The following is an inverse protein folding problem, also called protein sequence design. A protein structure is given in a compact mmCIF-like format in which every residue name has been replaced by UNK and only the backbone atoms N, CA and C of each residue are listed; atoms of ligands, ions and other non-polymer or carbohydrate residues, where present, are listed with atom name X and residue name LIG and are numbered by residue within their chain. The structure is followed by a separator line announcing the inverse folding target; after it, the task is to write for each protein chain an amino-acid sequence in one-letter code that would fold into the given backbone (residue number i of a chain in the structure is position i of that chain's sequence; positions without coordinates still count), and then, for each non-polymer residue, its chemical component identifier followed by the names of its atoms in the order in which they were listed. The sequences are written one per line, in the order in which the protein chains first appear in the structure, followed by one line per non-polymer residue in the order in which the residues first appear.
data_IF_510246719694
#
_entry.id   IF_510246719694
#
_cell.length_a   1.000
_cell.length_b   1.000
_cell.length_c   1.000
_cell.angle_alpha   90.00
_cell.angle_beta   90.00
_cell.angle_gamma   90.00
#
_symmetry.space_group_name_H-M   'P 1'
#
loop_
_entity.id
_entity.type
_entity.pdbx_description
1 polymer ?
2 non-polymer ?
3 non-polymer ?
4 non-polymer ?
5 water ?
#
# COMPACT_ATOMS: atom_id res chain seq x y z
N UNK A 3 -25.10 13.03 15.48
CA UNK A 3 -24.78 13.29 14.04
C UNK A 3 -23.95 14.59 13.92
N UNK A 4 -22.66 14.51 14.30
CA UNK A 4 -21.66 15.56 13.98
C UNK A 4 -21.57 15.69 12.44
N UNK A 5 -21.37 16.90 11.95
CA UNK A 5 -21.49 17.22 10.53
C UNK A 5 -20.19 17.83 9.96
N UNK A 6 -20.01 17.72 8.64
CA UNK A 6 -18.86 18.32 7.97
C UNK A 6 -19.32 18.79 6.61
N UNK A 7 -18.88 20.00 6.23
CA UNK A 7 -19.20 20.59 4.95
C UNK A 7 -17.97 20.57 4.08
N UNK A 8 -18.06 20.06 2.84
CA UNK A 8 -16.92 20.11 1.95
C UNK A 8 -17.39 20.62 0.63
N UNK A 9 -16.74 21.68 0.12
CA UNK A 9 -17.08 22.33 -1.15
C UNK A 9 -18.62 22.32 -1.30
N UNK A 10 -19.31 22.75 -0.22
CA UNK A 10 -20.78 22.92 -0.18
C UNK A 10 -21.70 21.72 -0.04
N UNK A 11 -21.15 20.60 0.44
CA UNK A 11 -21.92 19.39 0.67
C UNK A 11 -21.68 18.87 2.09
N UNK A 12 -22.79 18.47 2.70
CA UNK A 12 -22.89 18.22 4.09
C UNK A 12 -22.83 16.73 4.25
N UNK A 13 -21.96 16.25 5.12
CA UNK A 13 -21.86 14.85 5.41
C UNK A 13 -22.23 14.70 6.89
N UNK A 14 -22.77 13.54 7.26
CA UNK A 14 -23.07 13.22 8.63
C UNK A 14 -21.98 12.21 9.00
N UNK A 15 -21.22 12.46 10.07
CA UNK A 15 -20.22 11.52 10.60
C UNK A 15 -20.91 10.37 11.25
N UNK A 16 -20.64 9.16 10.78
CA UNK A 16 -21.21 7.93 11.36
C UNK A 16 -20.30 7.51 12.47
N UNK A 17 -19.01 7.37 12.16
CA UNK A 17 -17.97 6.94 13.11
C UNK A 17 -16.54 7.28 12.60
N UNK A 18 -15.53 7.08 13.46
CA UNK A 18 -14.13 7.27 13.16
C UNK A 18 -13.52 5.95 12.77
N UNK A 19 -12.56 5.94 11.85
CA UNK A 19 -11.91 4.69 11.35
C UNK A 19 -10.49 4.64 11.89
N UNK A 20 -10.22 3.68 12.76
CA UNK A 20 -8.99 3.71 13.55
C UNK A 20 -8.93 4.82 14.60
N UNK A 21 -7.70 5.30 14.87
CA UNK A 21 -7.43 6.45 15.80
C UNK A 21 -6.66 7.59 15.10
N UNK A 22 -5.36 7.73 15.35
CA UNK A 22 -4.58 8.85 14.83
C UNK A 22 -4.98 10.16 15.49
N UNK A 23 -4.04 11.11 15.52
CA UNK A 23 -4.26 12.40 16.14
C UNK A 23 -4.32 13.54 15.13
N UNK A 24 -3.14 13.89 14.61
CA UNK A 24 -2.96 14.99 13.63
C UNK A 24 -3.87 14.82 12.40
N UNK A 25 -4.02 13.56 11.94
CA UNK A 25 -5.02 13.16 10.95
C UNK A 25 -6.04 12.23 11.57
N UNK A 26 -7.25 12.33 11.10
CA UNK A 26 -8.30 11.42 11.51
C UNK A 26 -9.01 11.04 10.25
N UNK A 27 -9.51 9.80 10.18
CA UNK A 27 -10.39 9.39 9.10
C UNK A 27 -11.74 8.99 9.67
N UNK A 28 -12.80 9.38 8.97
CA UNK A 28 -14.17 9.20 9.42
C UNK A 28 -15.02 8.54 8.33
N UNK A 29 -15.94 7.66 8.73
CA UNK A 29 -17.01 7.20 7.84
C UNK A 29 -18.17 8.19 7.92
N UNK A 30 -18.75 8.55 6.77
CA UNK A 30 -19.77 9.59 6.69
C UNK A 30 -20.92 9.21 5.69
N UNK A 31 -22.09 9.84 5.80
CA UNK A 31 -23.24 9.61 4.89
C UNK A 31 -23.63 10.96 4.30
N UNK A 32 -23.81 11.05 2.98
CA UNK A 32 -24.14 12.34 2.33
C UNK A 32 -25.64 12.51 2.18
N UNK A 33 -26.09 13.53 1.45
CA UNK A 33 -27.55 13.76 1.26
C UNK A 33 -28.19 12.63 0.46
N UNK A 34 -27.44 12.00 -0.47
CA UNK A 34 -27.89 10.85 -1.31
C UNK A 34 -27.85 9.44 -0.62
N UNK A 35 -27.65 9.41 0.71
CA UNK A 35 -27.47 8.15 1.47
C UNK A 35 -26.33 7.23 0.91
N UNK A 36 -25.24 7.86 0.42
CA UNK A 36 -23.99 7.17 -0.03
C UNK A 36 -22.89 7.33 1.03
N UNK A 37 -22.11 6.28 1.29
CA UNK A 37 -21.05 6.33 2.31
C UNK A 37 -19.82 6.85 1.59
N UNK A 38 -18.96 7.53 2.36
CA UNK A 38 -17.65 8.03 1.95
C UNK A 38 -16.72 8.01 3.15
N UNK A 39 -15.41 7.97 2.90
CA UNK A 39 -14.42 8.19 3.96
C UNK A 39 -13.86 9.60 3.82
N UNK A 40 -13.84 10.33 4.91
CA UNK A 40 -13.35 11.68 4.89
C UNK A 40 -12.15 11.74 5.75
N UNK A 41 -11.03 12.13 5.14
CA UNK A 41 -9.80 12.34 5.88
C UNK A 41 -9.75 13.78 6.35
N UNK A 42 -9.47 13.95 7.65
CA UNK A 42 -9.26 15.26 8.28
C UNK A 42 -7.82 15.42 8.70
N UNK A 43 -7.15 16.46 8.20
CA UNK A 43 -5.81 16.79 8.71
C UNK A 43 -5.85 18.13 9.42
N UNK A 44 -5.38 18.15 10.66
CA UNK A 44 -5.19 19.42 11.34
C UNK A 44 -3.82 19.99 10.92
N UNK A 45 -3.81 21.18 10.31
CA UNK A 45 -2.54 21.87 9.95
C UNK A 45 -1.99 22.86 10.99
N UNK A 46 -2.74 23.12 12.06
CA UNK A 46 -2.43 24.18 13.03
C UNK A 46 -0.93 24.16 13.41
N UNK A 47 -0.38 22.99 13.76
CA UNK A 47 1.02 22.89 14.24
C UNK A 47 2.00 22.30 13.18
N UNK A 48 1.85 22.62 11.89
CA UNK A 48 2.66 21.95 10.82
C UNK A 48 3.62 22.86 10.05
N UNK A 49 4.93 22.57 10.11
CA UNK A 49 5.94 23.30 9.33
C UNK A 49 5.75 23.21 7.80
N UNK A 50 6.62 23.90 7.06
CA UNK A 50 6.51 23.99 5.62
C UNK A 50 6.97 22.77 4.82
N UNK A 51 7.99 22.05 5.31
CA UNK A 51 8.39 20.78 4.67
C UNK A 51 7.20 19.79 4.77
N UNK A 52 6.49 19.82 5.89
CA UNK A 52 5.36 18.92 6.12
C UNK A 52 4.20 19.28 5.24
N UNK A 53 3.83 20.55 5.25
CA UNK A 53 2.81 21.09 4.33
C UNK A 53 3.07 20.72 2.89
N UNK A 54 4.32 20.89 2.46
CA UNK A 54 4.66 20.67 1.06
C UNK A 54 4.58 19.19 0.67
N UNK A 55 4.98 18.30 1.58
CA UNK A 55 4.77 16.84 1.44
C UNK A 55 3.26 16.45 1.31
N UNK A 56 2.40 17.00 2.17
CA UNK A 56 0.92 16.88 2.08
C UNK A 56 0.35 17.39 0.76
N UNK A 57 0.86 18.54 0.34
CA UNK A 57 0.39 19.16 -0.89
C UNK A 57 0.82 18.35 -2.09
N UNK A 58 2.00 17.73 -2.02
CA UNK A 58 2.54 16.94 -3.17
C UNK A 58 1.76 15.63 -3.30
N UNK A 59 1.53 14.99 -2.17
CA UNK A 59 0.75 13.77 -2.14
C UNK A 59 -0.66 13.97 -2.70
N UNK A 60 -1.35 15.07 -2.32
CA UNK A 60 -2.70 15.39 -2.82
C UNK A 60 -2.68 15.65 -4.31
N UNK A 61 -1.65 16.33 -4.80
CA UNK A 61 -1.44 16.47 -6.26
C UNK A 61 -1.28 15.12 -7.02
N UNK A 62 -0.41 14.25 -6.55
CA UNK A 62 -0.23 12.96 -7.22
C UNK A 62 -1.54 12.17 -7.16
N UNK A 63 -2.21 12.18 -6.01
CA UNK A 63 -3.49 11.48 -5.85
C UNK A 63 -4.53 11.98 -6.83
N UNK A 64 -4.66 13.30 -6.87
CA UNK A 64 -5.59 13.93 -7.79
C UNK A 64 -5.19 13.69 -9.27
N UNK A 65 -3.91 13.84 -9.61
CA UNK A 65 -3.44 13.48 -10.96
C UNK A 65 -3.65 12.02 -11.41
N UNK A 66 -3.46 11.06 -10.51
CA UNK A 66 -3.48 9.65 -10.88
C UNK A 66 -4.86 9.06 -10.79
N UNK A 67 -5.84 9.91 -10.53
CA UNK A 67 -7.24 9.50 -10.56
C UNK A 67 -7.57 8.81 -11.88
N UNK A 68 -7.25 9.50 -12.96
CA UNK A 68 -7.62 9.12 -14.31
C UNK A 68 -6.85 7.88 -14.84
N UNK A 69 -5.74 7.48 -14.22
CA UNK A 69 -4.85 6.46 -14.81
C UNK A 69 -5.04 5.03 -14.37
N UNK A 70 -5.76 4.80 -13.29
CA UNK A 70 -6.00 3.46 -12.75
C UNK A 70 -7.06 3.55 -11.68
N UNK A 71 -8.00 2.63 -11.71
CA UNK A 71 -9.02 2.56 -10.70
C UNK A 71 -8.54 1.74 -9.50
N UNK A 72 -7.26 1.34 -9.49
CA UNK A 72 -6.67 0.65 -8.32
C UNK A 72 -5.94 1.66 -7.38
N UNK A 73 -6.07 2.95 -7.69
CA UNK A 73 -5.83 4.01 -6.74
C UNK A 73 -7.19 4.42 -6.22
N UNK A 74 -7.26 4.59 -4.91
CA UNK A 74 -8.45 5.07 -4.22
C UNK A 74 -8.93 6.36 -4.87
N UNK A 75 -10.24 6.50 -5.05
CA UNK A 75 -10.85 7.69 -5.65
C UNK A 75 -10.91 8.80 -4.57
N UNK A 76 -10.71 10.03 -5.03
CA UNK A 76 -10.75 11.23 -4.25
C UNK A 76 -11.77 12.11 -4.93
N UNK A 77 -12.94 12.27 -4.33
CA UNK A 77 -14.06 12.97 -4.97
C UNK A 77 -14.01 14.47 -4.82
N UNK A 78 -13.39 14.96 -3.75
CA UNK A 78 -13.40 16.38 -3.48
C UNK A 78 -12.50 16.67 -2.32
N UNK A 79 -12.09 17.93 -2.20
CA UNK A 79 -11.29 18.31 -1.05
C UNK A 79 -11.30 19.79 -0.80
N UNK A 80 -10.98 20.13 0.45
CA UNK A 80 -10.86 21.48 0.90
C UNK A 80 -9.55 21.65 1.65
N UNK A 81 -8.86 22.74 1.35
CA UNK A 81 -7.58 22.99 1.96
C UNK A 81 -7.50 24.46 2.29
N UNK A 82 -7.14 24.71 3.55
CA UNK A 82 -7.04 26.03 4.15
C UNK A 82 -5.77 26.03 4.98
N UNK A 83 -5.46 27.17 5.59
CA UNK A 83 -4.23 27.24 6.41
C UNK A 83 -4.34 26.41 7.66
N UNK A 84 -5.57 26.16 8.11
CA UNK A 84 -5.87 25.48 9.36
C UNK A 84 -6.10 23.97 9.15
N UNK A 85 -6.66 23.56 7.99
CA UNK A 85 -7.03 22.15 7.82
C UNK A 85 -7.02 21.65 6.37
N UNK A 86 -7.22 20.34 6.22
CA UNK A 86 -7.53 19.67 4.95
C UNK A 86 -8.67 18.68 5.22
N UNK A 87 -9.64 18.60 4.31
CA UNK A 87 -10.72 17.59 4.32
C UNK A 87 -10.67 16.98 2.95
N UNK A 88 -10.65 15.65 2.88
CA UNK A 88 -10.54 14.94 1.62
C UNK A 88 -11.61 13.88 1.54
N UNK A 89 -12.47 13.94 0.51
CA UNK A 89 -13.65 13.02 0.43
C UNK A 89 -13.26 11.88 -0.49
N UNK A 90 -13.13 10.70 0.10
CA UNK A 90 -12.62 9.51 -0.60
C UNK A 90 -13.67 8.39 -0.61
N UNK A 91 -13.49 7.40 -1.49
CA UNK A 91 -14.32 6.23 -1.41
C UNK A 91 -13.93 5.45 -0.17
N UNK A 92 -14.93 4.77 0.42
CA UNK A 92 -14.72 4.01 1.62
C UNK A 92 -14.35 2.60 1.22
N UNK A 93 -13.23 2.10 1.74
CA UNK A 93 -12.92 0.67 1.65
C UNK A 93 -13.63 -0.11 2.76
N UNK A 94 -13.72 -1.42 2.59
CA UNK A 94 -14.28 -2.32 3.59
C UNK A 94 -13.38 -2.36 4.77
N UNK A 95 -12.11 -2.57 4.48
CA UNK A 95 -11.10 -2.88 5.46
C UNK A 95 -9.72 -2.73 4.76
N UNK A 96 -8.68 -2.59 5.57
CA UNK A 96 -7.33 -2.54 5.06
C UNK A 96 -6.77 -3.95 5.03
N UNK A 97 -5.85 -4.15 4.11
CA UNK A 97 -5.28 -5.45 3.84
C UNK A 97 -4.61 -6.02 5.06
N UNK A 98 -3.98 -5.17 5.86
CA UNK A 98 -3.26 -5.61 7.04
C UNK A 98 -4.19 -6.23 8.06
N UNK A 99 -5.25 -5.49 8.40
CA UNK A 99 -6.29 -5.92 9.33
C UNK A 99 -6.89 -7.25 8.90
N UNK A 100 -7.25 -7.33 7.63
CA UNK A 100 -7.74 -8.56 6.99
C UNK A 100 -6.79 -9.76 7.07
N UNK A 101 -5.52 -9.58 6.72
CA UNK A 101 -4.54 -10.69 6.83
C UNK A 101 -4.42 -11.24 8.27
N UNK A 102 -4.43 -10.34 9.25
CA UNK A 102 -4.33 -10.71 10.66
C UNK A 102 -5.47 -11.65 11.12
N UNK A 103 -6.70 -11.35 10.66
CA UNK A 103 -7.85 -12.25 10.79
C UNK A 103 -7.63 -13.55 9.99
N UNK A 104 -7.81 -13.50 8.66
CA UNK A 104 -7.91 -14.69 7.77
C UNK A 104 -6.86 -15.74 8.03
N UNK A 105 -7.31 -17.00 8.05
CA UNK A 105 -6.42 -18.17 8.21
C UNK A 105 -5.75 -18.46 6.86
N UNK A 106 -6.50 -18.98 5.88
CA UNK A 106 -6.00 -19.11 4.49
C UNK A 106 -6.80 -18.17 3.55
N UNK A 107 -6.28 -17.97 2.34
CA UNK A 107 -6.92 -17.18 1.29
C UNK A 107 -7.19 -18.07 0.05
N UNK A 108 -8.36 -17.95 -0.58
CA UNK A 108 -8.58 -18.59 -1.88
C UNK A 108 -7.38 -18.26 -2.85
N UNK A 109 -6.79 -19.26 -3.52
CA UNK A 109 -5.81 -18.91 -4.53
C UNK A 109 -6.25 -17.91 -5.63
N UNK A 110 -7.50 -17.92 -6.06
CA UNK A 110 -7.96 -16.95 -7.09
C UNK A 110 -7.99 -15.53 -6.48
N UNK A 111 -8.30 -15.46 -5.18
CA UNK A 111 -8.39 -14.21 -4.46
C UNK A 111 -6.97 -13.60 -4.34
N UNK A 112 -6.02 -14.45 -3.96
CA UNK A 112 -4.64 -14.13 -3.88
C UNK A 112 -4.11 -13.52 -5.22
N UNK A 113 -4.30 -14.27 -6.29
CA UNK A 113 -3.93 -13.88 -7.62
C UNK A 113 -4.58 -12.54 -8.03
N UNK A 114 -5.85 -12.39 -7.75
CA UNK A 114 -6.62 -11.23 -8.16
C UNK A 114 -6.08 -9.98 -7.41
N UNK A 115 -5.96 -10.11 -6.08
CA UNK A 115 -5.33 -9.12 -5.26
C UNK A 115 -3.90 -8.78 -5.80
N UNK A 116 -3.06 -9.78 -6.05
CA UNK A 116 -1.72 -9.54 -6.60
C UNK A 116 -1.78 -8.62 -7.79
N UNK A 117 -2.68 -8.88 -8.72
CA UNK A 117 -2.70 -8.12 -9.98
C UNK A 117 -3.09 -6.67 -9.71
N UNK A 118 -3.98 -6.50 -8.76
CA UNK A 118 -4.42 -5.20 -8.30
C UNK A 118 -3.23 -4.42 -7.77
N UNK A 119 -2.43 -5.06 -6.93
CA UNK A 119 -1.27 -4.50 -6.36
C UNK A 119 -0.28 -4.04 -7.43
N UNK A 120 -0.01 -4.91 -8.40
CA UNK A 120 0.85 -4.54 -9.53
C UNK A 120 0.29 -3.44 -10.40
N UNK A 121 -1.00 -3.47 -10.66
CA UNK A 121 -1.56 -2.46 -11.53
C UNK A 121 -1.27 -1.10 -10.81
N UNK A 122 -1.53 -1.02 -9.48
CA UNK A 122 -1.42 0.24 -8.71
C UNK A 122 -0.01 0.78 -8.68
N UNK A 123 0.90 -0.11 -8.32
CA UNK A 123 2.27 0.22 -8.07
C UNK A 123 2.92 0.61 -9.40
N UNK A 124 2.64 -0.15 -10.47
CA UNK A 124 3.07 0.23 -11.82
C UNK A 124 2.64 1.62 -12.23
N UNK A 125 1.40 1.97 -11.92
CA UNK A 125 0.87 3.29 -12.23
C UNK A 125 1.73 4.39 -11.56
N UNK A 126 2.13 4.22 -10.30
CA UNK A 126 2.93 5.25 -9.65
C UNK A 126 4.37 5.27 -10.21
N UNK A 127 4.95 4.13 -10.48
CA UNK A 127 6.27 4.08 -11.14
C UNK A 127 6.20 4.79 -12.49
N UNK A 128 5.10 4.65 -13.22
CA UNK A 128 5.03 5.41 -14.48
C UNK A 128 5.06 6.93 -14.31
N UNK A 129 4.68 7.47 -13.14
CA UNK A 129 4.71 8.93 -12.93
C UNK A 129 5.90 9.35 -12.09
N UNK A 130 6.93 8.52 -12.06
CA UNK A 130 8.16 8.82 -11.37
C UNK A 130 8.20 8.63 -9.86
N UNK A 131 7.20 7.96 -9.29
CA UNK A 131 7.17 7.72 -7.85
C UNK A 131 7.63 6.31 -7.50
N UNK A 132 8.43 6.20 -6.46
CA UNK A 132 8.70 4.97 -5.81
C UNK A 132 8.27 5.14 -4.38
N UNK A 133 7.41 4.23 -3.92
CA UNK A 133 6.87 4.26 -2.57
C UNK A 133 8.00 4.09 -1.55
N UNK A 134 8.84 3.07 -1.71
CA UNK A 134 10.00 2.79 -0.79
C UNK A 134 9.61 2.08 0.55
N UNK A 135 8.35 2.17 0.97
CA UNK A 135 7.89 1.63 2.25
C UNK A 135 6.54 0.88 2.18
N UNK A 136 6.36 0.04 1.16
CA UNK A 136 5.07 -0.61 0.95
C UNK A 136 4.84 -1.71 1.98
N UNK A 137 3.68 -1.67 2.60
CA UNK A 137 3.26 -2.74 3.48
C UNK A 137 1.75 -3.03 3.26
N UNK A 138 1.27 -4.15 3.84
CA UNK A 138 -0.15 -4.40 3.71
C UNK A 138 -1.06 -3.22 4.12
N UNK A 139 -0.69 -2.37 5.08
CA UNK A 139 -1.61 -1.27 5.49
C UNK A 139 -1.78 -0.20 4.45
N UNK A 140 -0.94 -0.23 3.43
CA UNK A 140 -1.06 0.66 2.31
C UNK A 140 -2.16 0.32 1.31
N UNK A 141 -2.75 -0.85 1.47
CA UNK A 141 -3.79 -1.28 0.57
C UNK A 141 -5.10 -1.41 1.30
N UNK A 142 -6.15 -1.01 0.62
CA UNK A 142 -7.51 -1.06 1.10
C UNK A 142 -8.34 -1.96 0.19
N UNK A 143 -9.07 -2.90 0.81
CA UNK A 143 -10.01 -3.77 0.09
C UNK A 143 -11.30 -2.99 -0.09
N UNK A 144 -11.68 -2.79 -1.34
CA UNK A 144 -12.96 -2.15 -1.73
C UNK A 144 -13.71 -3.06 -2.67
N UNK A 145 -14.84 -3.62 -2.20
CA UNK A 145 -15.65 -4.59 -2.98
C UNK A 145 -14.74 -5.66 -3.62
N UNK A 146 -13.96 -6.38 -2.82
CA UNK A 146 -13.09 -7.43 -3.35
C UNK A 146 -12.16 -7.00 -4.51
N UNK A 147 -11.64 -5.78 -4.41
CA UNK A 147 -10.64 -5.22 -5.31
C UNK A 147 -9.63 -4.46 -4.41
N UNK A 148 -8.31 -4.72 -4.52
CA UNK A 148 -7.29 -3.98 -3.72
C UNK A 148 -6.97 -2.66 -4.36
N UNK A 149 -6.96 -1.59 -3.55
CA UNK A 149 -6.63 -0.30 -4.03
C UNK A 149 -5.59 0.34 -3.17
N UNK A 150 -4.71 1.16 -3.75
CA UNK A 150 -3.56 1.74 -3.02
C UNK A 150 -3.99 3.11 -2.48
N UNK A 151 -3.69 3.38 -1.22
CA UNK A 151 -4.18 4.62 -0.58
C UNK A 151 -3.15 5.71 -0.37
N UNK A 152 -1.88 5.31 -0.22
CA UNK A 152 -0.79 6.22 0.10
C UNK A 152 0.37 6.01 -0.92
N UNK A 153 1.00 7.10 -1.32
CA UNK A 153 2.12 7.07 -2.26
C UNK A 153 3.50 7.14 -1.60
N UNK A 154 3.52 7.12 -0.27
CA UNK A 154 4.73 7.24 0.49
C UNK A 154 5.35 8.66 0.51
N UNK A 155 4.66 9.66 -0.04
CA UNK A 155 5.21 11.00 -0.21
C UNK A 155 5.07 11.81 1.09
N UNK A 156 3.84 11.84 1.63
CA UNK A 156 3.46 12.60 2.84
C UNK A 156 4.20 12.22 4.15
N UNK A 157 4.46 13.22 5.00
CA UNK A 157 5.27 13.09 6.26
C UNK A 157 4.40 12.72 7.45
N UNK A 174 6.94 -2.56 11.80
CA UNK A 174 7.31 -3.63 10.87
C UNK A 174 8.47 -3.17 9.94
N UNK A 175 9.60 -3.86 10.09
CA UNK A 175 10.73 -3.90 9.16
C UNK A 175 10.62 -5.14 8.14
N UNK A 176 9.59 -5.97 8.29
CA UNK A 176 9.47 -7.22 7.57
C UNK A 176 9.30 -7.12 6.06
N UNK A 177 8.80 -5.98 5.59
CA UNK A 177 8.64 -5.72 4.15
C UNK A 177 9.73 -4.77 3.60
N UNK A 178 10.75 -4.48 4.42
CA UNK A 178 11.77 -3.51 4.06
C UNK A 178 12.84 -4.15 3.12
N UNK A 179 13.12 -3.48 1.95
CA UNK A 179 14.06 -4.01 0.96
C UNK A 179 15.52 -3.77 1.29
N UNK A 180 16.39 -4.67 0.82
CA UNK A 180 17.81 -4.53 1.05
C UNK A 180 18.42 -3.16 0.74
N UNK A 181 17.91 -2.48 -0.26
CA UNK A 181 18.49 -1.24 -0.73
C UNK A 181 18.28 -0.18 0.31
N UNK A 182 17.09 -0.21 0.92
CA UNK A 182 16.69 0.76 1.93
C UNK A 182 17.41 0.53 3.28
N UNK A 183 17.86 -0.68 3.52
CA UNK A 183 18.70 -0.96 4.67
C UNK A 183 20.15 -0.47 4.37
N UNK A 184 20.72 -0.87 3.21
CA UNK A 184 22.07 -0.44 2.78
C UNK A 184 22.23 1.11 2.79
N UNK A 185 21.19 1.85 2.41
CA UNK A 185 21.13 3.32 2.58
C UNK A 185 21.27 3.83 4.08
N UNK A 186 20.49 3.27 5.01
CA UNK A 186 20.38 3.79 6.41
C UNK A 186 21.48 3.30 7.34
N UNK A 197 20.97 6.95 -1.64
CA UNK A 197 20.86 7.16 -3.08
C UNK A 197 20.22 5.95 -3.86
N UNK A 198 20.13 4.77 -3.24
CA UNK A 198 19.95 3.45 -3.96
C UNK A 198 18.51 2.87 -4.18
N UNK A 199 17.44 3.51 -3.69
CA UNK A 199 16.01 3.07 -3.88
C UNK A 199 15.44 3.34 -5.29
N UNK A 200 15.23 2.25 -6.02
CA UNK A 200 14.62 2.24 -7.37
C UNK A 200 13.24 1.56 -7.34
N UNK A 201 12.54 1.57 -8.49
CA UNK A 201 11.33 0.72 -8.57
C UNK A 201 11.51 -0.72 -8.08
N UNK A 202 12.68 -1.31 -8.25
CA UNK A 202 12.91 -2.66 -7.83
C UNK A 202 12.66 -2.83 -6.35
N UNK A 203 12.88 -1.79 -5.60
CA UNK A 203 12.59 -1.81 -4.17
C UNK A 203 11.15 -2.05 -3.84
N UNK A 204 10.24 -1.44 -4.59
CA UNK A 204 8.82 -1.72 -4.35
C UNK A 204 8.49 -3.19 -4.64
N UNK A 205 9.21 -3.77 -5.60
CA UNK A 205 9.01 -5.17 -5.95
C UNK A 205 9.30 -6.11 -4.80
N UNK A 206 10.39 -5.86 -4.12
CA UNK A 206 10.75 -6.67 -2.97
C UNK A 206 9.59 -6.62 -2.00
N UNK A 207 9.04 -5.44 -1.77
CA UNK A 207 8.02 -5.28 -0.74
C UNK A 207 6.77 -5.98 -1.13
N UNK A 208 6.30 -5.79 -2.35
CA UNK A 208 5.11 -6.55 -2.86
C UNK A 208 5.35 -8.04 -2.77
N UNK A 209 6.58 -8.45 -3.08
CA UNK A 209 6.96 -9.83 -2.92
C UNK A 209 6.72 -10.32 -1.52
N UNK A 210 7.19 -9.57 -0.52
CA UNK A 210 7.00 -9.90 0.85
C UNK A 210 5.53 -10.07 1.16
N UNK A 211 4.68 -9.18 0.64
CA UNK A 211 3.25 -9.25 0.93
C UNK A 211 2.63 -10.48 0.31
N UNK A 212 3.06 -10.82 -0.92
CA UNK A 212 2.55 -12.03 -1.62
C UNK A 212 2.95 -13.27 -0.88
N UNK A 213 4.16 -13.23 -0.36
CA UNK A 213 4.75 -14.32 0.37
C UNK A 213 4.00 -14.65 1.67
N UNK A 214 3.50 -13.64 2.37
CA UNK A 214 2.65 -13.85 3.53
C UNK A 214 1.40 -14.48 3.00
N UNK A 215 0.84 -13.88 1.95
CA UNK A 215 -0.37 -14.39 1.35
C UNK A 215 -0.28 -15.85 0.91
N UNK A 216 0.93 -16.40 0.75
CA UNK A 216 1.08 -17.80 0.36
C UNK A 216 1.59 -18.69 1.47
N UNK A 217 2.35 -18.17 2.43
CA UNK A 217 2.97 -19.03 3.44
C UNK A 217 2.57 -18.68 4.87
N UNK A 218 1.66 -17.72 5.06
CA UNK A 218 1.21 -17.28 6.39
C UNK A 218 2.15 -16.40 7.20
N UNK A 219 3.35 -16.12 6.69
CA UNK A 219 4.33 -15.31 7.38
C UNK A 219 5.11 -14.54 6.32
N UNK A 220 5.63 -13.37 6.70
CA UNK A 220 6.67 -12.73 5.90
C UNK A 220 7.99 -13.53 5.94
N UNK A 221 8.87 -13.38 4.92
CA UNK A 221 10.07 -14.24 4.87
C UNK A 221 10.97 -14.26 6.13
N UNK A 222 10.90 -13.21 6.94
CA UNK A 222 11.71 -13.15 8.13
C UNK A 222 10.91 -12.90 9.42
N UNK A 223 9.64 -13.33 9.49
CA UNK A 223 8.90 -13.14 10.77
C UNK A 223 9.54 -13.85 11.94
N UNK A 224 10.00 -15.08 11.69
CA UNK A 224 10.62 -15.93 12.70
C UNK A 224 11.91 -15.36 13.31
N UNK A 225 12.61 -14.48 12.59
CA UNK A 225 13.83 -13.84 13.08
C UNK A 225 13.45 -12.80 14.13
N UNK A 226 13.93 -12.95 15.37
CA UNK A 226 13.46 -12.12 16.49
C UNK A 226 14.00 -10.65 16.54
N UNK A 227 15.13 -10.37 17.17
CA UNK A 227 15.63 -8.98 17.27
C UNK A 227 15.40 -8.19 15.94
N UNK A 228 15.09 -6.92 16.01
CA UNK A 228 15.18 -6.04 14.82
C UNK A 228 16.58 -5.91 14.15
N UNK A 229 17.68 -5.81 14.92
CA UNK A 229 19.05 -5.81 14.35
C UNK A 229 19.29 -7.14 13.54
N UNK A 230 18.68 -8.25 13.97
CA UNK A 230 18.86 -9.52 13.29
C UNK A 230 18.08 -9.60 11.98
N UNK A 231 16.83 -9.12 11.98
CA UNK A 231 16.04 -9.05 10.76
C UNK A 231 16.78 -8.27 9.67
N UNK A 232 17.20 -7.06 10.04
CA UNK A 232 17.87 -6.18 9.11
C UNK A 232 19.10 -6.87 8.54
N UNK A 233 19.81 -7.61 9.37
CA UNK A 233 21.01 -8.24 8.89
C UNK A 233 20.70 -9.42 7.95
N UNK A 234 19.63 -10.18 8.27
CA UNK A 234 19.12 -11.24 7.39
C UNK A 234 18.57 -10.77 6.02
N UNK A 235 17.91 -9.63 5.98
CA UNK A 235 17.45 -9.07 4.71
C UNK A 235 18.61 -8.84 3.76
N UNK A 236 19.76 -8.40 4.27
CA UNK A 236 20.90 -8.09 3.38
C UNK A 236 21.99 -9.15 3.33
N UNK A 237 21.83 -10.25 4.06
CA UNK A 237 22.89 -11.25 4.16
C UNK A 237 22.73 -12.24 3.01
N UNK A 238 23.62 -12.17 2.00
CA UNK A 238 23.60 -13.20 0.94
C UNK A 238 23.62 -14.64 1.40
N UNK A 239 24.20 -14.91 2.57
CA UNK A 239 24.22 -16.29 3.09
C UNK A 239 22.93 -16.78 3.74
N UNK A 240 21.96 -15.89 3.93
CA UNK A 240 20.68 -16.24 4.50
C UNK A 240 19.68 -16.66 3.38
N UNK A 241 19.43 -17.95 3.25
CA UNK A 241 18.65 -18.46 2.17
C UNK A 241 17.20 -18.36 2.61
N UNK A 242 16.34 -17.83 1.75
CA UNK A 242 14.93 -17.72 2.11
C UNK A 242 14.20 -19.07 1.86
N UNK A 243 13.49 -19.57 2.85
CA UNK A 243 12.71 -20.79 2.64
C UNK A 243 11.57 -20.49 1.64
N UNK A 244 11.59 -21.20 0.52
CA UNK A 244 10.39 -21.40 -0.29
C UNK A 244 9.95 -22.90 -0.28
N UNK A 245 9.08 -23.30 0.66
CA UNK A 245 8.49 -24.65 0.60
C UNK A 245 7.67 -24.87 -0.65
N UNK A 246 7.71 -26.09 -1.20
CA UNK A 246 6.99 -26.40 -2.46
C UNK A 246 5.48 -26.30 -2.24
N UNK A 247 4.76 -25.91 -3.29
CA UNK A 247 3.32 -25.71 -3.22
C UNK A 247 2.71 -26.08 -4.57
N UNK A 248 1.40 -26.37 -4.61
CA UNK A 248 0.77 -26.77 -5.87
C UNK A 248 1.10 -25.82 -7.02
N UNK A 249 0.88 -24.51 -6.80
CA UNK A 249 1.15 -23.47 -7.81
C UNK A 249 2.65 -23.20 -7.97
N UNK A 250 3.28 -23.84 -8.95
CA UNK A 250 4.73 -23.79 -9.13
C UNK A 250 5.15 -22.41 -9.72
N UNK A 251 4.23 -21.76 -10.44
CA UNK A 251 4.43 -20.41 -10.99
C UNK A 251 4.57 -19.35 -9.85
N UNK A 252 3.63 -19.40 -8.90
CA UNK A 252 3.68 -18.60 -7.70
C UNK A 252 4.98 -18.75 -6.94
N UNK A 253 5.45 -19.97 -6.80
CA UNK A 253 6.77 -20.17 -6.23
C UNK A 253 7.81 -19.32 -6.96
N UNK A 254 7.76 -19.36 -8.30
CA UNK A 254 8.75 -18.67 -9.17
C UNK A 254 8.67 -17.10 -9.04
N UNK A 255 7.48 -16.57 -8.82
CA UNK A 255 7.28 -15.15 -8.64
C UNK A 255 7.83 -14.73 -7.30
N UNK A 256 7.64 -15.55 -6.30
CA UNK A 256 8.13 -15.20 -4.99
C UNK A 256 9.65 -15.19 -5.06
N UNK A 257 10.20 -16.22 -5.69
CA UNK A 257 11.65 -16.33 -5.80
C UNK A 257 12.28 -15.17 -6.56
N UNK A 258 11.55 -14.65 -7.55
CA UNK A 258 12.06 -13.59 -8.44
C UNK A 258 11.92 -12.19 -7.83
N UNK A 259 10.83 -11.97 -7.08
CA UNK A 259 10.65 -10.74 -6.36
C UNK A 259 11.68 -10.59 -5.26
N UNK A 260 12.10 -11.70 -4.70
CA UNK A 260 12.87 -11.69 -3.51
C UNK A 260 14.33 -12.05 -3.72
N UNK A 261 14.90 -11.61 -4.84
CA UNK A 261 16.36 -11.69 -5.07
C UNK A 261 16.99 -10.45 -4.45
N UNK A 262 18.10 -10.63 -3.74
CA UNK A 262 18.72 -9.50 -3.02
C UNK A 262 19.37 -8.43 -3.89
N UNK A 263 19.74 -8.77 -5.11
CA UNK A 263 20.35 -7.82 -6.02
C UNK A 263 19.29 -7.20 -6.91
N UNK A 264 19.08 -5.89 -6.80
CA UNK A 264 17.99 -5.30 -7.60
C UNK A 264 18.09 -5.55 -9.09
N UNK A 265 19.31 -5.50 -9.63
CA UNK A 265 19.56 -5.82 -11.05
C UNK A 265 19.04 -7.23 -11.39
N UNK A 266 19.27 -8.20 -10.52
CA UNK A 266 18.74 -9.56 -10.77
C UNK A 266 17.22 -9.66 -10.57
N UNK A 267 16.68 -8.78 -9.74
CA UNK A 267 15.28 -8.82 -9.31
C UNK A 267 14.31 -8.45 -10.43
N UNK A 268 13.19 -9.15 -10.44
CA UNK A 268 12.27 -9.01 -11.50
C UNK A 268 11.65 -7.63 -11.37
N UNK A 269 11.31 -7.08 -12.54
CA UNK A 269 10.62 -5.85 -12.69
C UNK A 269 9.09 -6.03 -12.75
N UNK A 270 8.37 -4.92 -12.65
CA UNK A 270 6.90 -4.94 -12.71
C UNK A 270 6.31 -5.21 -14.09
N UNK A 271 6.82 -4.52 -15.11
CA UNK A 271 6.42 -4.93 -16.45
C UNK A 271 6.70 -6.43 -16.74
N UNK A 272 7.83 -6.97 -16.26
CA UNK A 272 8.06 -8.43 -16.35
C UNK A 272 7.05 -9.26 -15.55
N UNK A 273 6.67 -8.80 -14.36
CA UNK A 273 5.65 -9.50 -13.51
C UNK A 273 4.27 -9.52 -14.10
N UNK A 274 3.96 -8.49 -14.86
CA UNK A 274 2.69 -8.41 -15.56
C UNK A 274 2.67 -9.34 -16.76
N UNK A 275 3.84 -9.79 -17.21
CA UNK A 275 3.93 -10.73 -18.34
C UNK A 275 4.23 -12.16 -17.87
N UNK A 276 4.07 -12.43 -16.57
CA UNK A 276 4.49 -13.70 -15.96
C UNK A 276 3.34 -14.69 -15.96
N UNK A 277 3.66 -16.01 -16.01
CA UNK A 277 2.58 -17.00 -16.14
C UNK A 277 1.59 -16.96 -15.03
N UNK A 278 2.11 -16.82 -13.81
CA UNK A 278 1.28 -16.60 -12.61
C UNK A 278 0.12 -15.66 -12.81
N UNK A 279 0.39 -14.52 -13.42
CA UNK A 279 -0.62 -13.48 -13.73
C UNK A 279 -1.42 -13.77 -15.00
N UNK A 280 -0.81 -14.47 -15.96
CA UNK A 280 -1.36 -14.56 -17.34
C UNK A 280 -2.12 -15.86 -17.73
N UNK A 281 -1.69 -16.99 -17.20
CA UNK A 281 -2.23 -18.31 -17.47
C UNK A 281 -2.97 -18.85 -16.21
N UNK A 282 -4.24 -19.29 -16.39
CA UNK A 282 -5.04 -19.94 -15.31
C UNK A 282 -4.48 -21.30 -14.83
X LIG B 1 -11.27 2.84 5.02
X LIG B 1 -9.52 4.32 5.43
X LIG B 1 -8.17 3.86 7.25
X LIG B 1 -9.85 5.00 4.25
X LIG B 1 -10.91 4.55 3.49
X LIG B 1 -10.06 6.27 2.48
X LIG B 1 -10.26 3.26 5.79
X LIG B 1 -11.00 5.34 2.43
X LIG B 1 -11.60 3.48 3.88
X LIG B 1 -8.50 4.75 6.19
X LIG B 1 -9.34 6.09 3.59
X LIG B 1 -7.68 4.78 8.36
X LIG B 1 -7.03 4.00 9.51
X LIG B 1 -5.89 3.11 9.03
X LIG B 1 -6.39 2.22 7.89
X LIG B 1 -6.99 3.03 6.75
X LIG B 1 -5.40 2.24 10.20
X LIG B 1 -11.68 1.00 6.43
X LIG B 1 -10.38 0.66 6.74
X LIG B 1 -4.83 3.92 8.53
X LIG B 1 -8.00 7.08 4.08
X LIG B 1 -11.98 1.78 5.40
X LIG B 1 -10.13 -0.17 7.84
X LIG B 1 -11.18 -0.63 8.64
X LIG B 1 -10.91 -1.54 9.85
X LIG B 1 -11.59 -2.55 10.01
X LIG B 1 -9.90 -1.21 10.66
X LIG B 1 -9.10 -0.01 10.42
X LIG B 1 -9.59 -2.09 11.81
X LIG B 1 -12.49 -0.27 8.33
X LIG B 1 -12.73 0.54 7.22
X LIG B 1 -13.98 0.94 6.87
X LIG B 1 -15.12 0.32 7.46
X LIG B 1 -16.16 0.27 6.33
X LIG B 1 -15.64 1.25 8.54
X LIG B 1 -15.88 2.46 8.02
X LIG B 1 -14.72 1.34 9.51
X LIG B 1 -16.75 0.75 9.03
X LIG C 1 -1.43 11.84 6.92
X LIG C 1 -1.38 13.19 6.43
X LIG C 1 -1.36 13.22 4.91
X LIG C 1 -2.61 13.69 4.38
X LIG C 1 -2.45 13.25 2.03
X LIG C 1 -2.54 14.31 3.11
X LIG C 1 -3.53 12.34 2.15
X LIG C 1 -4.65 10.33 1.51
X LIG C 1 -3.46 11.26 1.23
X LIG C 1 -4.25 9.43 2.55
X LIG C 1 -4.55 7.46 3.87
X LIG C 1 -5.10 8.33 2.73
X LIG C 1 -4.46 8.16 5.10
X LIG C 1 -3.57 7.92 7.32
X LIG C 1 -4.44 7.30 6.25
X LIG C 1 -4.36 8.75 8.13
X LIG D 1 16.34 -9.63 -14.65
X LIG D 1 16.09 -10.93 -15.24
X LIG D 1 15.03 -9.09 -14.09
X LIG D 1 14.80 -7.70 -14.42
#
# INVERSE_FOLDING_TARGET
SHNECISVKGRIYSILKQIGSGGSSKVFQVLNEKKQIYAIKYVNLEEADNQTLDSYRNEIAYLNKLQQHSDKIIRLYDYEITDQYIYMVMECGNIDLNSWLKKKKSIDPWERKSYWKNMLEAVHTIHQHGIVHSDLKPANFLIVDGMLKLIDFGIANQMQPDTTSVVKDSQVGTVNYMPPEAIKDMSSSRENGKSKSKISPKSDVWSLGCILYYMTYGKTPFQQIINQISKLHAIIDPNHEIEFPDIPEKDLQDVLKCCLKRDPKQRISIPELLAHPYVQIQTLE
KE7 C1 C2 C3 C4 C5 C6 N1 N2 N3 O1 C7 C8 C9 C10 C11 C12 C13 C14 C15 O2 CL1 N4 C16 C17 C20 O3 N5 C22 C21 C18 C19 O4 C23 C24 C25 F2 F3 F1
1PE OH2 C12 C22 OH3 C13 C23 OH4 C14 C24 OH5 C15 C25 OH6 C16 C26 OH7
EDO C1 O1 C2 O2
#
